data_IF_051827971839
#
_entry.id   IF_051827971839
#
_cell.length_a   1.000
_cell.length_b   1.000
_cell.length_c   1.000
_cell.angle_alpha   90.00
_cell.angle_beta   90.00
_cell.angle_gamma   90.00
#
_symmetry.space_group_name_H-M   'P 1'
#
loop_
_entity.id
_entity.type
_entity.pdbx_description
1 polymer ?
#
# COMPACT_ATOMS: atom_id res chain seq x y z
N UNK A 1 -35.50 -89.83 -4.99
CA UNK A 1 -35.44 -88.78 -4.33
C UNK A 1 -36.25 -88.45 -4.08
N UNK A 2 -36.43 -88.04 -3.02
CA UNK A 2 -37.93 -87.47 -1.79
C UNK A 2 -37.79 -86.26 -2.12
N UNK A 3 -39.19 -85.68 -1.49
CA UNK A 3 -39.49 -83.85 -1.91
C UNK A 3 -38.64 -83.49 -0.92
N UNK A 4 -38.22 -83.55 0.26
CA UNK A 4 -37.72 -83.44 1.26
C UNK A 4 -35.98 -82.50 0.29
N UNK A 5 -35.11 -83.66 -0.34
CA UNK A 5 -34.19 -83.12 -0.94
C UNK A 5 -34.56 -82.25 -2.31
N UNK A 6 -35.39 -82.27 -2.96
CA UNK A 6 -36.00 -81.57 -3.75
C UNK A 6 -36.04 -79.81 -3.38
N UNK A 7 -36.59 -79.95 -2.39
CA UNK A 7 -36.83 -78.77 -1.36
C UNK A 7 -35.49 -78.03 -0.91
N UNK A 8 -34.46 -78.85 -0.30
CA UNK A 8 -32.95 -78.62 -0.25
C UNK A 8 -32.47 -77.75 -1.06
N UNK A 9 -32.17 -78.74 -2.27
CA UNK A 9 -31.81 -78.24 -3.41
C UNK A 9 -32.43 -76.62 -3.50
N UNK A 10 -33.74 -76.67 -4.49
CA UNK A 10 -34.34 -75.01 -4.53
C UNK A 10 -33.90 -73.90 -3.82
N UNK A 11 -34.18 -74.26 -2.44
CA UNK A 11 -33.52 -73.54 -1.07
C UNK A 11 -32.06 -73.10 -1.30
N UNK A 12 -30.80 -73.84 -2.22
CA UNK A 12 -29.88 -73.90 -1.61
C UNK A 12 -29.55 -72.67 -3.31
N UNK A 13 -30.17 -73.41 -4.24
CA UNK A 13 -29.75 -72.45 -5.45
C UNK A 13 -30.80 -71.10 -5.58
N UNK A 14 -31.64 -70.91 -4.92
CA UNK A 14 -32.43 -69.48 -4.62
C UNK A 14 -31.70 -68.93 -3.50
N UNK A 15 -30.86 -69.42 -2.55
CA UNK A 15 -29.89 -69.02 -1.23
C UNK A 15 -28.72 -68.36 -2.44
N UNK A 16 -28.26 -68.98 -3.44
CA UNK A 16 -26.85 -68.45 -3.96
C UNK A 16 -27.56 -67.63 -4.92
N UNK A 17 -28.73 -67.60 -6.07
CA UNK A 17 -28.99 -66.82 -6.83
C UNK A 17 -28.93 -65.41 -6.10
N UNK A 18 -29.63 -65.41 -4.63
CA UNK A 18 -29.47 -64.31 -3.78
C UNK A 18 -28.30 -63.29 -3.37
N UNK A 19 -27.20 -64.35 -3.07
CA UNK A 19 -25.62 -64.20 -2.95
C UNK A 19 -25.45 -63.76 -4.29
N UNK A 20 -25.34 -64.23 -5.40
CA UNK A 20 -24.52 -63.30 -6.53
C UNK A 20 -25.32 -62.17 -6.86
N UNK A 21 -26.32 -61.85 -6.64
CA UNK A 21 -26.89 -60.44 -6.43
C UNK A 21 -26.56 -59.65 -5.95
N UNK A 22 -26.56 -59.81 -4.78
CA UNK A 22 -25.93 -58.90 -3.64
C UNK A 22 -24.42 -58.51 -4.09
N UNK A 23 -24.00 -59.76 -4.11
CA UNK A 23 -22.49 -59.69 -4.81
C UNK A 23 -22.41 -58.52 -5.68
N UNK A 24 -23.11 -58.79 -6.96
CA UNK A 24 -23.14 -57.64 -8.07
C UNK A 24 -23.80 -56.59 -7.57
N UNK A 25 -24.94 -56.18 -6.81
CA UNK A 25 -25.11 -55.04 -6.14
C UNK A 25 -23.79 -53.94 -5.31
N UNK A 26 -23.41 -54.69 -4.74
CA UNK A 26 -21.83 -54.43 -3.78
C UNK A 26 -20.95 -53.67 -5.05
N UNK A 27 -20.45 -54.84 -5.65
CA UNK A 27 -19.64 -54.03 -6.94
C UNK A 27 -19.90 -53.11 -7.72
N UNK A 28 -21.67 -52.70 -8.19
CA UNK A 28 -22.12 -51.51 -8.50
C UNK A 28 -21.71 -50.49 -7.75
N UNK A 29 -22.24 -50.57 -6.47
CA UNK A 29 -22.09 -49.27 -5.92
C UNK A 29 -20.62 -49.04 -5.55
N UNK A 30 -19.65 -49.91 -5.21
CA UNK A 30 -18.25 -49.50 -5.17
C UNK A 30 -17.77 -49.18 -6.54
N UNK A 31 -18.00 -49.16 -7.96
CA UNK A 31 -17.62 -48.64 -8.77
C UNK A 31 -18.52 -47.44 -8.89
N UNK A 32 -19.69 -47.20 -8.28
CA UNK A 32 -19.92 -45.62 -8.18
C UNK A 32 -19.96 -44.55 -7.40
N UNK A 33 -19.34 -45.52 -6.17
CA UNK A 33 -18.50 -44.82 -5.11
C UNK A 33 -17.29 -44.09 -5.85
N UNK A 34 -16.55 -45.16 -6.26
CA UNK A 34 -14.93 -44.68 -6.76
C UNK A 34 -14.90 -43.96 -7.63
N UNK A 35 -15.78 -43.76 -8.64
CA UNK A 35 -16.55 -42.82 -9.82
C UNK A 35 -16.79 -41.23 -8.78
N UNK A 36 -17.68 -41.01 -7.91
CA UNK A 36 -17.93 -40.03 -7.37
C UNK A 36 -16.58 -39.05 -6.76
N UNK A 37 -15.87 -40.33 -6.03
CA UNK A 37 -14.39 -39.72 -5.26
C UNK A 37 -13.80 -39.12 -6.85
N UNK A 38 -13.33 -39.90 -7.90
CA UNK A 38 -12.65 -39.75 -8.95
C UNK A 38 -13.20 -38.07 -9.37
N UNK A 39 -14.09 -37.92 -9.32
CA UNK A 39 -15.70 -36.65 -10.15
C UNK A 39 -14.74 -35.55 -8.83
N UNK A 40 -14.91 -35.39 -7.60
CA UNK A 40 -14.47 -34.92 -6.17
C UNK A 40 -12.88 -34.14 -6.50
N UNK A 41 -12.29 -35.11 -6.83
CA UNK A 41 -10.61 -34.43 -7.40
C UNK A 41 -10.57 -33.78 -7.95
N UNK A 42 -11.52 -34.48 -9.39
CA UNK A 42 -10.92 -33.36 -10.75
C UNK A 42 -11.75 -32.21 -10.30
N UNK A 43 -13.23 -31.91 -9.43
CA UNK A 43 -13.22 -30.80 -9.41
C UNK A 43 -12.14 -29.45 -8.11
N UNK A 44 -12.16 -30.63 -7.11
CA UNK A 44 -10.87 -29.78 -6.65
C UNK A 44 -9.96 -29.37 -7.20
N UNK A 45 -8.94 -30.01 -8.19
CA UNK A 45 -8.22 -29.58 -8.60
C UNK A 45 -8.16 -28.78 -9.67
N UNK A 46 -9.81 -28.57 -10.80
CA UNK A 46 -9.82 -27.44 -11.32
C UNK A 46 -10.07 -26.13 -10.29
N UNK A 47 -10.81 -26.18 -9.30
CA UNK A 47 -11.36 -25.11 -8.14
C UNK A 47 -10.05 -24.45 -7.69
N UNK A 48 -8.97 -25.12 -7.27
CA UNK A 48 -8.01 -24.55 -6.62
C UNK A 48 -7.10 -24.10 -8.01
N UNK A 49 -7.13 -24.47 -9.44
CA UNK A 49 -6.21 -23.64 -10.50
C UNK A 49 -7.02 -22.63 -10.59
N UNK A 50 -8.12 -22.35 -10.68
CA UNK A 50 -8.82 -21.09 -10.81
C UNK A 50 -8.60 -20.37 -10.25
N UNK A 51 -8.88 -20.92 -8.78
CA UNK A 51 -8.38 -19.26 -7.64
C UNK A 51 -7.31 -18.67 -7.29
N UNK A 52 -5.94 -19.75 -8.06
CA UNK A 52 -4.61 -19.15 -7.63
C UNK A 52 -3.94 -18.01 -8.70
N UNK A 53 -5.03 -18.29 -10.27
CA UNK A 53 -4.95 -17.09 -11.16
C UNK A 53 -5.72 -15.88 -11.10
N UNK A 54 -6.94 -16.12 -10.36
CA UNK A 54 -7.59 -14.59 -9.88
C UNK A 54 -7.36 -13.91 -9.16
N UNK A 55 -6.76 -14.40 -8.27
CA UNK A 55 -5.82 -14.07 -6.62
C UNK A 55 -4.65 -13.47 -7.36
N UNK A 56 -3.74 -14.03 -8.18
CA UNK A 56 -2.45 -13.74 -8.71
C UNK A 56 -2.70 -12.21 -9.29
N UNK A 57 -4.04 -12.35 -10.46
CA UNK A 57 -4.16 -11.45 -11.01
C UNK A 57 -4.17 -9.91 -10.58
N UNK A 58 -5.20 -9.90 -9.43
CA UNK A 58 -5.84 -9.16 -8.29
C UNK A 58 -4.86 -8.37 -7.68
N UNK A 59 -3.63 -9.50 -6.96
CA UNK A 59 -2.68 -9.02 -6.70
C UNK A 59 -2.00 -8.65 -6.87
N UNK A 60 -1.26 -8.81 -8.69
CA UNK A 60 -0.83 -7.72 -9.63
C UNK A 60 -0.88 -6.52 -9.81
N UNK A 61 -2.53 -6.39 -10.04
CA UNK A 61 -2.94 -5.04 -9.96
C UNK A 61 -3.11 -3.95 -8.65
N UNK A 62 -2.79 -4.79 -7.61
CA UNK A 62 -3.27 -3.63 -6.72
C UNK A 62 -2.09 -3.27 -6.54
N UNK A 63 -0.68 -3.98 -6.42
CA UNK A 63 0.68 -3.65 -5.96
C UNK A 63 1.11 -2.78 -7.54
N UNK A 64 0.45 -2.89 -8.61
CA UNK A 64 1.08 -1.60 -9.26
C UNK A 64 0.31 -0.49 -9.64
N UNK A 65 -1.12 -0.52 -8.61
CA UNK A 65 -1.66 1.03 -8.71
C UNK A 65 -0.90 1.18 -6.85
N UNK A 66 -0.24 0.54 -6.21
CA UNK A 66 0.05 1.03 -5.28
C UNK A 66 1.44 1.55 -5.19
N UNK A 67 2.24 1.15 -6.29
CA UNK A 67 3.54 1.47 -6.95
C UNK A 67 3.06 2.61 -7.43
N UNK A 68 2.42 3.12 -8.87
CA UNK A 68 1.84 4.26 -9.40
C UNK A 68 1.54 5.23 -8.07
N UNK A 69 0.72 5.23 -7.24
CA UNK A 69 0.49 5.94 -5.76
C UNK A 69 1.80 6.28 -5.36
N UNK A 70 2.56 5.14 -4.98
CA UNK A 70 3.78 6.05 -4.14
C UNK A 70 4.57 6.81 -5.25
N UNK A 71 5.30 6.35 -6.53
CA UNK A 71 5.70 7.10 -6.88
C UNK A 71 5.44 8.70 -7.10
N UNK A 72 4.00 8.44 -7.38
CA UNK A 72 3.15 10.12 -7.75
C UNK A 72 3.31 10.60 -6.47
N UNK A 73 3.03 10.24 -5.03
CA UNK A 73 3.16 10.90 -3.96
C UNK A 73 5.19 11.38 -3.72
N UNK A 74 6.20 10.31 -3.76
CA UNK A 74 7.10 10.53 -3.97
C UNK A 74 7.51 11.52 -4.66
N UNK A 75 7.07 11.76 -5.93
CA UNK A 75 6.93 13.00 -6.76
C UNK A 75 6.46 14.46 -6.46
N UNK A 76 5.66 13.90 -6.10
CA UNK A 76 5.11 15.47 -4.99
C UNK A 76 5.68 16.16 -4.12
N UNK A 77 6.11 15.11 -2.97
CA UNK A 77 7.00 15.88 -2.09
C UNK A 77 8.49 16.13 -2.74
N UNK A 78 9.26 15.40 -3.40
CA UNK A 78 10.33 15.65 -4.07
C UNK A 78 10.26 17.29 -4.23
N UNK A 79 9.42 17.33 -5.32
CA UNK A 79 9.08 18.62 -6.19
C UNK A 79 8.80 19.32 -5.62
N UNK A 80 8.07 19.54 -4.32
CA UNK A 80 7.97 20.07 -3.02
C UNK A 80 9.45 20.44 -2.26
N UNK A 81 10.27 20.03 -1.98
CA UNK A 81 11.53 20.04 -1.63
C UNK A 81 12.24 20.80 -2.50
N UNK A 82 12.24 20.15 -3.76
CA UNK A 82 13.08 20.73 -5.18
C UNK A 82 12.93 22.65 -4.84
N UNK A 83 11.38 22.69 -5.19
CA UNK A 83 10.77 24.02 -5.38
C UNK A 83 11.48 25.01 -3.75
N UNK A 84 11.20 24.48 -2.98
CA UNK A 84 12.00 24.69 -1.61
C UNK A 84 12.96 26.06 -1.50
N UNK A 85 14.24 24.84 -2.40
CA UNK A 85 15.30 24.94 -2.34
C UNK A 85 15.64 26.14 -3.93
N UNK A 86 15.04 26.07 -5.03
CA UNK A 86 14.96 26.91 -5.83
C UNK A 86 14.18 28.49 -5.58
N UNK A 87 13.83 28.36 -4.70
CA UNK A 87 12.33 29.31 -4.52
C UNK A 87 12.93 30.87 -4.89
N UNK A 88 14.44 30.96 -4.07
CA UNK A 88 14.99 32.30 -4.90
C UNK A 88 15.42 32.75 -6.24
N UNK A 89 15.40 31.82 -7.04
CA UNK A 89 15.60 32.23 -8.71
C UNK A 89 14.41 32.79 -9.18
N UNK A 90 12.98 32.66 -8.48
CA UNK A 90 11.94 33.09 -9.03
C UNK A 90 12.07 34.43 -9.31
N UNK A 91 11.52 35.23 -10.31
CA UNK A 91 10.91 36.28 -10.15
C UNK A 91 10.39 37.26 -9.32
N UNK A 92 9.52 36.66 -8.46
CA UNK A 92 8.58 37.33 -7.98
C UNK A 92 9.49 36.91 -5.94
N UNK A 93 10.55 36.54 -5.93
CA UNK A 93 11.10 36.53 -4.75
C UNK A 93 10.97 37.37 -3.73
N UNK A 94 11.10 37.68 -2.71
CA UNK A 94 10.59 38.98 -2.39
C UNK A 94 12.08 39.66 -1.79
N UNK A 95 13.28 38.95 -2.26
CA UNK A 95 14.52 39.73 -2.04
C UNK A 95 15.58 39.67 -2.98
N UNK A 96 16.60 40.13 -2.81
CA UNK A 96 17.98 40.24 -3.86
C UNK A 96 18.27 37.88 -3.23
N UNK A 97 18.49 37.13 -4.22
CA UNK A 97 19.31 36.03 -3.36
C UNK A 97 20.48 36.19 -2.98
N UNK A 98 21.30 37.15 -3.25
CA UNK A 98 23.15 36.92 -2.44
C UNK A 98 22.46 37.68 -1.04
N UNK A 99 21.28 38.11 -0.37
CA UNK A 99 21.01 38.41 0.56
C UNK A 99 20.23 37.63 1.61
N UNK A 100 20.19 36.54 0.51
CA UNK A 100 19.29 35.32 0.89
C UNK A 100 20.30 34.17 2.03
N UNK A 101 19.87 33.59 2.90
CA UNK A 101 20.01 32.03 3.27
C UNK A 101 19.43 31.29 3.85
N UNK A 102 19.40 29.77 3.06
CA UNK A 102 18.84 28.41 3.27
C UNK A 102 18.94 28.36 5.04
N UNK A 103 17.94 28.18 5.90
CA UNK A 103 17.75 27.36 7.29
C UNK A 103 17.21 25.99 6.78
N UNK A 104 15.78 26.19 6.87
CA UNK A 104 15.27 24.78 6.56
C UNK A 104 13.95 24.53 7.90
N UNK A 105 13.17 23.83 7.79
CA UNK A 105 12.37 23.70 9.04
C UNK A 105 12.39 23.98 10.20
N UNK A 106 11.57 25.35 11.14
CA UNK A 106 10.56 25.37 10.89
C UNK A 106 10.50 26.55 10.18
N UNK A 107 11.47 27.26 9.25
CA UNK A 107 11.59 28.54 8.04
C UNK A 107 12.53 28.27 7.33
N UNK A 108 12.39 28.18 5.74
CA UNK A 108 13.02 27.88 4.73
C UNK A 108 13.69 28.77 4.78
N UNK A 109 14.16 29.98 4.43
CA UNK A 109 15.17 30.88 4.84
C UNK A 109 14.93 32.27 5.55
N UNK A 110 15.74 32.75 5.66
CA UNK A 110 16.30 34.00 6.42
C UNK A 110 16.77 35.35 5.39
N UNK A 111 16.43 36.01 4.97
CA UNK A 111 16.82 37.26 4.12
C UNK A 111 17.68 38.51 4.64
N UNK A 112 18.49 39.03 4.43
CA UNK A 112 19.12 40.61 5.25
C UNK A 112 18.94 41.40 3.90
N UNK A 113 17.54 41.79 3.99
CA UNK A 113 17.64 42.74 2.49
C UNK A 113 18.10 43.52 2.66
N UNK A 114 18.19 44.21 1.35
CA UNK A 114 19.45 45.88 1.02
C UNK A 114 20.91 45.02 1.86
N UNK A 115 21.75 44.40 2.13
CA UNK A 115 23.07 44.18 2.53
C UNK A 115 24.04 44.06 1.35
N UNK A 116 23.39 43.91 0.25
CA UNK A 116 24.05 43.22 -0.81
C UNK A 116 24.35 44.33 -1.78
N UNK A 117 22.98 45.28 -1.73
CA UNK A 117 22.72 46.57 -2.52
C UNK A 117 23.39 47.82 -1.91
N UNK A 118 23.29 48.23 -0.74
CA UNK A 118 22.87 49.00 -0.10
C UNK A 118 24.47 49.26 1.04
N UNK A 119 25.18 47.63 1.00
CA UNK A 119 26.12 47.63 2.22
C UNK A 119 25.23 47.45 3.77
N UNK A 120 24.16 47.77 4.28
CA UNK A 120 23.40 47.21 4.97
C UNK A 120 22.37 46.77 5.22
N UNK A 121 21.22 46.19 6.53
CA UNK A 121 20.13 45.78 6.20
C UNK A 121 18.82 46.49 6.59
N UNK A 122 18.71 46.78 5.64
CA UNK A 122 17.08 47.57 5.74
C UNK A 122 15.68 46.30 6.00
N UNK A 123 16.17 45.31 6.17
CA UNK A 123 14.39 44.52 6.53
C UNK A 123 15.39 42.86 7.01
N UNK A 124 14.87 42.54 7.75
CA UNK A 124 15.15 40.79 7.96
C UNK A 124 14.21 40.11 7.62
N UNK A 125 13.65 39.61 6.83
CA UNK A 125 12.92 39.04 5.86
C UNK A 125 12.76 37.15 6.93
N UNK A 126 11.44 36.87 7.38
CA UNK A 126 11.42 35.12 7.94
C UNK A 126 10.60 34.69 6.29
N UNK A 127 11.22 33.90 5.26
CA UNK A 127 10.40 33.45 4.41
C UNK A 127 10.17 31.96 4.36
N UNK A 128 9.09 31.37 4.48
CA UNK A 128 8.62 30.16 4.64
C UNK A 128 7.88 29.78 2.87
N UNK A 129 8.06 28.93 2.50
CA UNK A 129 8.04 28.58 0.92
C UNK A 129 6.85 27.55 0.83
N UNK A 130 5.67 27.73 0.47
CA UNK A 130 4.67 27.12 0.15
C UNK A 130 4.50 27.47 -1.21
N UNK A 131 4.22 25.32 -1.42
CA UNK A 131 3.48 25.44 -3.06
C UNK A 131 2.23 25.07 -2.53
N UNK A 132 1.31 25.39 -4.32
CA UNK A 132 0.09 25.25 -4.28
C UNK A 132 -0.72 25.36 -3.23
N UNK A 133 -1.63 24.25 -2.45
CA UNK A 133 -2.94 24.84 -1.16
C UNK A 133 -2.20 24.43 -0.05
N UNK A 134 -0.64 24.39 0.50
CA UNK A 134 0.10 23.95 1.38
C UNK A 134 -0.70 24.93 2.65
N UNK A 135 -1.07 24.95 3.68
CA UNK A 135 -0.80 25.56 4.81
C UNK A 135 0.16 25.75 5.77
N UNK A 136 0.09 26.80 6.40
CA UNK A 136 1.24 26.74 7.76
C UNK A 136 0.87 25.40 8.62
N UNK A 137 2.46 24.86 8.78
CA UNK A 137 1.81 23.94 9.80
C UNK A 137 1.75 24.62 11.67
N UNK A 138 1.54 23.92 12.62
CA UNK A 138 1.28 24.44 14.13
C UNK A 138 2.67 25.29 14.47
N UNK A 139 3.87 24.94 13.89
CA UNK A 139 5.36 25.05 14.25
C UNK A 139 5.85 26.66 13.64
N UNK A 140 5.31 26.64 12.27
CA UNK A 140 5.07 27.76 11.22
C UNK A 140 4.69 28.91 11.64
N UNK A 141 2.92 28.23 12.01
CA UNK A 141 2.25 29.44 12.65
C UNK A 141 2.55 30.00 14.17
N UNK A 142 3.21 29.51 14.82
CA UNK A 142 3.89 30.00 16.28
C UNK A 142 5.12 31.18 15.84
N UNK A 143 5.87 30.10 14.95
CA UNK A 143 7.37 31.56 14.54
C UNK A 143 6.74 32.24 13.89
N UNK A 144 5.65 32.41 13.30
CA UNK A 144 5.09 33.70 12.37
C UNK A 144 4.43 34.30 13.78
N UNK A 145 3.37 34.05 14.56
CA UNK A 145 2.65 34.91 15.09
C UNK A 145 3.96 35.39 16.23
N UNK A 146 5.44 34.82 16.62
CA UNK A 146 6.81 35.59 17.54
C UNK A 146 7.06 36.54 16.70
N UNK A 147 7.50 36.50 15.42
CA UNK A 147 7.46 37.62 14.21
C UNK A 147 6.73 38.50 14.55
N UNK A 148 5.76 38.27 13.78
CA UNK A 148 4.20 39.73 14.03
C UNK A 148 4.12 40.10 15.16
N UNK A 149 4.15 39.69 16.44
CA UNK A 149 4.37 39.94 17.83
C UNK A 149 5.84 40.58 18.05
N UNK A 150 6.83 40.52 17.02
CA UNK A 150 7.97 41.62 17.19
C UNK A 150 8.68 40.95 18.52
N UNK A 151 8.37 39.69 18.83
CA UNK A 151 9.41 38.94 19.58
C UNK A 151 10.40 38.40 19.18
N UNK A 152 11.43 39.14 18.48
CA UNK A 152 12.85 38.92 18.28
C UNK A 152 13.78 39.58 18.74
N UNK A 153 14.82 39.19 19.47
CA UNK A 153 16.13 40.09 19.57
C UNK A 153 17.04 39.52 19.42
N UNK A 154 18.11 40.52 19.48
CA UNK A 154 19.87 40.24 19.16
C UNK A 154 20.29 40.07 20.47
N UNK A 155 21.33 38.81 20.37
CA UNK A 155 22.06 38.04 21.50
C UNK A 155 23.05 37.76 20.92
N UNK A 156 24.36 38.46 21.00
CA UNK A 156 25.77 37.78 21.57
C UNK A 156 25.78 36.86 22.37
N UNK A 157 26.20 36.12 21.84
CA UNK A 157 26.90 34.79 22.66
C UNK A 157 28.81 34.72 22.48
N UNK A 158 29.15 34.41 23.35
CA UNK A 158 30.95 34.15 23.20
C UNK A 158 31.50 33.02 24.19
N UNK A 159 31.70 31.91 23.36
CA UNK A 159 32.14 30.75 23.62
C UNK A 159 33.95 31.63 24.01
N UNK A 160 34.28 31.19 25.40
CA UNK A 160 35.58 31.61 25.67
C UNK A 160 36.51 30.34 25.41
N UNK A 161 37.09 29.94 24.70
CA UNK A 161 38.35 28.98 24.14
C UNK A 161 39.29 29.38 25.31
#
# INVERSE_FOLDING_TARGET
>A
MNAESTLAIAINNFNTLLATTKIGIFFIGFAVFLFLILLFFVFFYFGKKTGILETQKLQEKLIEEARIDAIKRSRSVLNGQLIEQIAPLFPDFPCNIADCRFIGKPIDFIAFAGLEENNYTDEILFIEIKTNNSKLSPRERSLKDAVEKKKIRWIEYRIKN
#
